data_IF_517755968201
#
_entry.id   IF_517755968201
#
_cell.length_a   1.000
_cell.length_b   1.000
_cell.length_c   1.000
_cell.angle_alpha   90.00
_cell.angle_beta   90.00
_cell.angle_gamma   90.00
#
_symmetry.space_group_name_H-M   'P 1'
#
loop_
_entity.id
_entity.type
_entity.pdbx_description
1 polymer ?
#
# COMPACT_ATOMS: atom_id res chain seq x y z
N UNK A 1 23.78 -20.80 12.87
CA UNK A 1 24.00 -20.17 11.21
C UNK A 1 23.34 -19.24 10.82
N UNK A 2 21.69 -19.31 11.41
CA UNK A 2 20.87 -18.14 10.70
C UNK A 2 21.26 -17.06 11.56
N UNK A 3 21.31 -16.72 12.98
CA UNK A 3 21.34 -15.43 13.74
C UNK A 3 22.54 -15.06 12.90
N UNK A 4 23.65 -15.34 12.24
CA UNK A 4 25.08 -14.73 11.85
C UNK A 4 24.33 -14.16 10.66
N UNK A 5 23.74 -15.15 9.90
CA UNK A 5 23.55 -14.57 8.70
C UNK A 5 22.04 -13.02 8.77
N UNK A 6 21.17 -13.12 9.61
CA UNK A 6 20.16 -11.88 10.07
C UNK A 6 21.95 -10.81 10.68
N UNK A 7 22.49 -11.12 11.11
CA UNK A 7 22.92 -9.77 11.45
C UNK A 7 23.54 -9.05 10.50
N UNK A 8 24.24 -10.44 9.42
CA UNK A 8 25.48 -9.41 8.60
C UNK A 8 24.65 -9.10 7.05
N UNK A 9 23.19 -9.24 7.24
CA UNK A 9 22.20 -8.70 6.05
C UNK A 9 21.56 -7.38 6.86
N UNK A 10 21.36 -7.15 8.39
CA UNK A 10 21.47 -5.98 9.35
C UNK A 10 22.45 -4.98 9.09
N UNK A 11 23.35 -5.49 8.66
CA UNK A 11 24.81 -4.80 8.86
C UNK A 11 24.91 -4.28 8.13
N UNK A 12 24.55 -5.37 6.37
CA UNK A 12 24.43 -4.50 5.24
C UNK A 12 23.87 -3.66 5.06
N UNK A 13 22.70 -3.51 5.65
CA UNK A 13 21.54 -1.76 5.70
C UNK A 13 22.12 -0.99 6.20
N UNK A 14 22.35 -0.90 7.52
CA UNK A 14 22.59 -0.19 8.15
C UNK A 14 23.90 0.69 7.53
N UNK A 15 24.95 0.01 6.90
CA UNK A 15 26.07 0.40 6.43
C UNK A 15 26.06 1.39 4.82
N UNK A 16 24.92 0.39 4.24
CA UNK A 16 24.50 1.27 2.93
C UNK A 16 23.85 2.53 3.30
N UNK A 17 22.78 2.46 4.50
CA UNK A 17 22.23 3.74 5.21
C UNK A 17 23.25 4.79 4.99
N UNK A 18 23.88 4.35 6.10
CA UNK A 18 25.08 5.41 6.47
C UNK A 18 26.35 5.77 4.91
N UNK A 19 26.37 4.99 4.87
CA UNK A 19 26.85 5.55 2.85
C UNK A 19 26.60 6.52 2.17
N UNK A 20 25.35 6.81 1.98
CA UNK A 20 24.18 7.21 1.44
C UNK A 20 23.51 7.92 2.80
N UNK A 21 24.51 8.64 3.48
CA UNK A 21 23.81 9.52 4.81
C UNK A 21 22.13 9.42 4.58
N UNK A 22 22.03 8.64 5.18
CA UNK A 22 20.66 7.93 5.65
C UNK A 22 19.60 8.67 4.85
N UNK A 23 19.31 8.58 3.75
CA UNK A 23 18.27 9.12 2.99
C UNK A 23 16.56 9.27 3.69
N UNK A 24 16.43 8.04 4.17
CA UNK A 24 15.14 8.42 5.11
C UNK A 24 15.05 9.50 6.17
N UNK A 25 16.12 10.15 6.11
CA UNK A 25 15.58 11.40 6.67
C UNK A 25 15.67 12.20 6.37
N UNK A 26 16.15 12.47 4.99
CA UNK A 26 15.75 13.61 3.94
C UNK A 26 14.16 13.40 3.31
N UNK A 27 13.43 12.48 3.57
CA UNK A 27 12.06 12.45 2.98
C UNK A 27 11.34 11.30 3.95
N UNK A 28 10.33 11.42 3.86
CA UNK A 28 8.86 11.21 4.37
C UNK A 28 8.64 9.59 3.73
N UNK A 29 9.71 8.49 3.86
CA UNK A 29 9.11 7.24 3.63
C UNK A 29 7.72 6.62 3.99
N UNK A 30 6.94 6.04 3.38
CA UNK A 30 5.66 5.19 3.76
C UNK A 30 5.64 3.69 3.41
N UNK A 31 5.85 2.64 4.11
CA UNK A 31 5.84 1.20 4.12
C UNK A 31 4.70 0.63 4.37
N UNK A 32 3.98 0.11 3.00
CA UNK A 32 2.92 -1.08 2.44
C UNK A 32 3.21 -2.27 2.59
N UNK A 33 3.01 -2.62 4.10
CA UNK A 33 2.85 -4.32 4.00
C UNK A 33 1.33 -5.16 3.79
N UNK A 34 1.13 -6.78 3.57
CA UNK A 34 0.56 -7.41 3.56
C UNK A 34 0.54 -8.40 2.42
N UNK A 35 -0.40 -9.21 2.08
CA UNK A 35 -0.50 -10.32 1.15
C UNK A 35 -0.88 -9.38 -0.34
N UNK A 36 -2.34 -8.82 -0.38
CA UNK A 36 -2.57 -8.61 -1.51
C UNK A 36 -3.10 -6.65 -1.24
N UNK A 37 -3.07 -6.28 -1.94
CA UNK A 37 -3.58 -4.67 -2.19
C UNK A 37 -1.91 -3.65 -2.04
N UNK A 38 -0.97 -4.14 -1.61
CA UNK A 38 0.30 -3.48 -1.81
C UNK A 38 0.47 -2.45 -2.75
N UNK A 39 0.48 -2.95 -3.91
CA UNK A 39 0.62 -2.17 -5.21
C UNK A 39 -0.33 -1.23 -5.38
N UNK A 40 -1.47 -1.73 -5.11
CA UNK A 40 -2.79 -0.64 -5.33
C UNK A 40 -2.46 0.61 -4.70
N UNK A 41 -2.56 0.47 -3.07
CA UNK A 41 -2.05 1.18 -1.56
C UNK A 41 -0.81 2.41 -2.17
N UNK A 42 0.27 1.60 -2.72
CA UNK A 42 1.59 2.62 -2.82
C UNK A 42 1.60 3.58 -4.18
N UNK A 43 0.86 2.94 -5.38
CA UNK A 43 -0.34 3.64 -6.31
C UNK A 43 -0.88 5.10 -5.85
N UNK A 44 -1.85 4.86 -4.81
CA UNK A 44 -3.18 5.55 -5.14
C UNK A 44 -2.14 6.61 -3.47
N UNK A 45 -1.05 5.98 -2.92
CA UNK A 45 -0.43 7.03 -2.01
C UNK A 45 0.66 8.04 -3.20
N UNK A 46 0.85 7.72 -3.97
CA UNK A 46 1.93 8.15 -5.47
C UNK A 46 0.87 9.24 -5.27
N UNK A 47 -0.41 8.74 -6.13
CA UNK A 47 -1.46 9.74 -7.16
C UNK A 47 -1.75 11.00 -5.82
N UNK A 48 -1.98 10.45 -4.76
CA UNK A 48 -3.34 11.73 -4.20
C UNK A 48 -1.64 12.35 -3.54
N UNK A 49 -0.64 11.55 -2.96
CA UNK A 49 0.46 12.74 -2.29
C UNK A 49 0.98 14.12 -3.36
N UNK A 50 0.82 13.34 -4.96
CA UNK A 50 1.62 14.11 -5.56
C UNK A 50 0.23 15.53 -6.59
N UNK A 51 -1.14 14.86 -5.86
CA UNK A 51 -1.96 16.05 -6.05
C UNK A 51 -2.30 16.78 -5.99
N UNK A 52 -1.42 16.57 -4.06
CA UNK A 52 -1.31 17.59 -3.17
C UNK A 52 0.04 18.23 -3.11
N UNK A 53 0.76 18.35 -4.38
CA UNK A 53 1.68 18.86 -4.88
C UNK A 53 3.11 18.54 -3.88
N UNK A 54 2.72 17.12 -3.58
CA UNK A 54 3.95 16.63 -3.14
C UNK A 54 5.16 15.55 -4.43
N UNK A 55 6.75 16.13 -4.67
CA UNK A 55 7.43 14.88 -4.98
C UNK A 55 7.49 13.89 -4.39
N UNK A 56 7.11 12.94 -5.21
CA UNK A 56 6.84 11.61 -4.16
C UNK A 56 7.78 10.02 -5.32
N UNK A 57 8.14 9.48 -4.70
CA UNK A 57 8.95 8.45 -5.12
C UNK A 57 8.20 7.30 -4.76
N UNK A 58 7.90 6.36 -5.62
CA UNK A 58 6.96 5.08 -6.00
C UNK A 58 8.51 3.77 -5.78
N UNK A 59 8.28 2.89 -5.05
CA UNK A 59 9.38 1.35 -4.90
C UNK A 59 8.24 0.37 -4.50
N UNK A 60 8.47 -0.83 -5.71
CA UNK A 60 7.50 -1.33 -5.67
C UNK A 60 7.42 -2.89 -6.62
N UNK A 61 6.26 -3.38 -6.63
CA UNK A 61 6.61 -4.78 -7.65
C UNK A 61 6.65 -4.22 -8.92
N UNK A 62 6.33 -3.44 -9.90
CA UNK A 62 5.85 -2.71 -10.89
C UNK A 62 7.08 -2.05 -11.44
N UNK A 63 7.62 -0.85 -11.06
CA UNK A 63 8.66 0.18 -10.90
C UNK A 63 8.59 0.63 -9.63
N UNK A 64 9.90 0.87 -9.79
CA UNK A 64 10.55 2.35 -8.72
C UNK A 64 10.80 3.53 -9.74
N UNK A 65 10.34 4.48 -9.11
CA UNK A 65 10.51 5.64 -9.93
C UNK A 65 10.40 7.05 -8.98
N UNK A 66 11.09 8.13 -9.69
CA UNK A 66 11.08 9.27 -9.05
C UNK A 66 11.29 10.49 -9.83
N UNK A 67 11.41 11.72 -9.29
CA UNK A 67 11.26 12.56 -10.70
C UNK A 67 13.01 12.35 -11.31
N UNK A 68 12.72 12.27 -13.22
CA UNK A 68 13.46 12.41 -13.53
C UNK A 68 14.16 10.42 -13.93
N UNK A 69 13.75 9.57 -13.18
CA UNK A 69 14.03 8.45 -13.43
C UNK A 69 12.70 6.78 -13.41
N UNK A 70 12.73 6.38 -14.12
CA UNK A 70 11.41 5.32 -14.16
C UNK A 70 12.54 3.77 -14.69
N UNK A 71 12.60 2.89 -13.16
CA UNK A 71 13.32 1.83 -13.67
C UNK A 71 12.36 -0.21 -13.27
N UNK A 72 12.05 -0.57 -14.44
CA UNK A 72 11.83 -1.60 -14.11
C UNK A 72 11.69 -2.72 -12.75
N UNK A 73 11.36 -2.67 -11.92
CA UNK A 73 11.68 -3.34 -10.84
C UNK A 73 12.20 -4.73 -10.95
N UNK A 74 12.67 -5.32 -9.90
CA UNK A 74 13.17 -6.94 -10.04
C UNK A 74 12.54 -7.66 -8.77
N UNK A 75 12.79 -6.69 -8.02
CA UNK A 75 11.79 -7.25 -6.58
C UNK A 75 10.66 -6.83 -6.31
N UNK A 76 10.13 -6.72 -5.25
CA UNK A 76 8.96 -6.02 -5.25
C UNK A 76 9.58 -4.71 -3.58
N UNK A 77 10.42 -5.81 -2.80
CA UNK A 77 11.77 -4.48 -2.60
C UNK A 77 13.46 -4.83 -2.78
N UNK A 78 13.72 -4.42 -2.95
CA UNK A 78 14.62 -4.17 -3.50
C UNK A 78 15.83 -4.78 -2.21
N UNK A 79 17.27 -5.41 -2.53
CA UNK A 79 17.94 -5.73 -1.71
C UNK A 79 19.08 -4.59 -0.98
N UNK A 80 19.58 -4.18 -0.10
CA UNK A 80 19.33 -3.28 1.30
C UNK A 80 20.17 -2.26 0.91
N UNK A 81 21.22 -2.73 0.01
CA UNK A 81 22.51 -2.19 -0.86
C UNK A 81 21.94 -0.83 -2.11
N UNK A 82 21.14 -1.61 -2.90
CA UNK A 82 20.33 -0.59 -3.64
C UNK A 82 19.22 -0.06 -3.82
N UNK A 83 18.35 -0.43 -2.80
CA UNK A 83 17.23 0.22 -1.89
C UNK A 83 17.85 1.42 -1.46
N UNK A 84 19.15 1.33 -0.34
CA UNK A 84 19.33 2.80 -0.22
C UNK A 84 19.97 3.50 -0.72
N UNK A 85 20.69 3.06 -1.71
CA UNK A 85 20.77 4.21 -2.91
C UNK A 85 20.04 4.53 -3.85
N UNK A 86 18.92 3.36 -4.26
CA UNK A 86 17.93 4.47 -4.81
C UNK A 86 17.12 5.31 -3.88
N UNK A 87 16.94 5.13 -2.65
CA UNK A 87 16.13 5.97 -1.85
C UNK A 87 17.19 7.17 -1.96
N UNK A 88 18.70 7.61 -1.90
CA UNK A 88 19.49 7.98 -1.67
C UNK A 88 19.08 9.35 -3.40
N UNK A 89 18.87 8.66 -4.26
CA UNK A 89 19.22 9.12 -5.80
C UNK A 89 17.23 10.22 -5.34
N UNK A 90 16.26 9.33 -4.83
CA UNK A 90 14.85 10.14 -5.21
C UNK A 90 15.04 11.13 -4.24
N UNK A 91 15.50 11.33 -2.70
CA UNK A 91 15.73 12.00 -2.08
C UNK A 91 16.89 13.38 -2.62
N UNK A 92 17.94 13.11 -3.22
CA UNK A 92 18.41 13.99 -4.29
C UNK A 92 17.84 14.61 -5.45
N UNK A 93 16.64 14.28 -5.90
CA UNK A 93 15.55 14.25 -6.40
C UNK A 93 14.28 15.22 -6.43
N UNK A 94 14.35 15.84 -5.11
CA UNK A 94 13.98 16.04 -4.00
C UNK A 94 12.13 15.59 -3.84
N UNK A 95 12.60 14.15 -3.64
CA UNK A 95 10.97 13.73 -3.31
C UNK A 95 11.17 14.58 -1.49
N UNK A 96 9.59 14.56 -1.19
CA UNK A 96 9.60 14.87 0.04
C UNK A 96 9.05 13.45 0.79
N UNK A 97 8.08 13.07 0.17
CA UNK A 97 7.70 11.29 0.24
C UNK A 97 8.54 10.86 -0.32
N UNK A 98 8.20 8.79 -0.44
CA UNK A 98 8.01 7.96 -1.06
C UNK A 98 7.11 7.07 -0.13
N UNK A 99 6.40 5.99 -1.07
CA UNK A 99 5.45 5.15 -0.79
C UNK A 99 6.04 3.60 -1.34
N UNK A 100 6.74 3.02 -0.43
CA UNK A 100 7.63 1.54 -0.69
C UNK A 100 6.50 0.36 -0.36
N UNK A 101 6.53 -0.29 -1.01
CA UNK A 101 6.22 -2.22 -0.75
C UNK A 101 7.32 -3.00 -0.13
N UNK A 102 6.82 -3.04 1.03
CA UNK A 102 7.66 -4.05 2.18
C UNK A 102 6.95 -5.68 1.82
N UNK A 103 7.89 -6.41 1.24
CA UNK A 103 7.17 -7.80 1.29
C UNK A 103 7.79 -8.25 3.20
N UNK A 104 7.35 -9.51 3.46
CA UNK A 104 7.67 -10.15 4.04
C UNK A 104 8.98 -11.37 4.05
N UNK A 105 9.38 -10.94 2.92
CA UNK A 105 10.70 -11.96 2.87
C UNK A 105 11.52 -10.30 2.86
N UNK A 106 11.29 -9.33 2.23
CA UNK A 106 12.39 -8.38 3.08
C UNK A 106 12.65 -8.05 3.99
N UNK A 107 11.11 -8.45 5.00
CA UNK A 107 11.35 -8.12 6.17
C UNK A 107 12.48 -9.23 6.98
N UNK A 108 11.75 -10.38 6.91
CA UNK A 108 12.92 -11.30 7.51
C UNK A 108 14.17 -10.91 6.65
N UNK A 109 14.61 -11.02 5.68
CA UNK A 109 15.86 -10.81 5.30
C UNK A 109 16.60 -9.37 5.30
N UNK A 110 15.69 -8.69 6.94
CA UNK A 110 16.51 -7.32 6.97
C UNK A 110 16.83 -6.52 5.47
N UNK A 111 15.83 -6.50 4.50
CA UNK A 111 16.61 -5.74 3.23
C UNK A 111 16.41 -4.19 3.69
N UNK A 112 14.89 -4.14 4.58
CA UNK A 112 14.48 -2.45 5.31
C UNK A 112 15.66 -1.88 5.90
N UNK A 113 16.62 -3.24 6.35
CA UNK A 113 17.35 -2.68 7.59
C UNK A 113 17.96 -1.49 7.20
N UNK A 114 18.16 -0.26 8.25
CA UNK A 114 18.84 0.84 8.12
C UNK A 114 17.71 2.40 7.23
N UNK A 115 16.47 1.31 6.72
CA UNK A 115 14.90 2.16 7.15
C UNK A 115 14.52 2.98 8.08
N UNK A 116 13.70 4.12 8.21
CA UNK A 116 13.23 4.85 9.20
C UNK A 116 11.59 5.46 8.59
N UNK A 117 10.64 4.39 8.86
CA UNK A 117 9.54 4.67 8.00
C UNK A 117 8.65 6.06 8.67
N UNK A 118 8.33 7.06 8.50
CA UNK A 118 7.42 7.84 8.67
C UNK A 118 6.02 7.70 8.87
N UNK A 119 4.96 6.39 8.50
CA UNK A 119 4.19 5.71 8.13
C UNK A 119 3.84 4.31 7.52
N UNK A 120 2.87 3.43 8.25
CA UNK A 120 2.85 1.99 7.88
C UNK A 120 1.80 1.60 7.47
N UNK A 121 1.43 0.69 6.50
CA UNK A 121 0.31 0.27 6.11
C UNK A 121 0.12 -1.32 6.08
N UNK A 122 -0.91 -1.65 7.23
CA UNK A 122 -0.75 -3.03 6.73
C UNK A 122 -1.93 -3.36 6.03
N UNK A 123 -2.58 -4.11 5.12
CA UNK A 123 -3.25 -4.18 4.48
C UNK A 123 -4.61 -6.06 4.56
N UNK A 124 -3.98 -6.58 4.54
CA UNK A 124 -4.36 -8.22 4.78
C UNK A 124 -3.17 -9.37 5.40
N UNK A 125 -3.79 -9.97 5.66
CA UNK A 125 -3.19 -11.54 6.04
C UNK A 125 -4.06 -12.61 5.32
N UNK A 126 -3.54 -12.99 3.96
CA UNK A 126 -4.15 -14.53 3.70
C UNK A 126 -3.22 -15.51 3.46
N UNK A 127 -3.38 -16.86 3.37
CA UNK A 127 -2.43 -17.82 2.91
C UNK A 127 -1.56 -17.43 1.57
N UNK A 128 -0.58 -17.37 1.71
CA UNK A 128 0.73 -17.17 0.75
C UNK A 128 2.03 -17.55 1.54
N UNK A 129 2.71 -18.04 0.52
CA UNK A 129 4.57 -17.72 1.09
C UNK A 129 4.67 -18.80 1.80
N UNK A 130 3.68 -19.77 2.22
CA UNK A 130 4.13 -20.78 2.82
C UNK A 130 5.56 -21.69 2.88
N UNK A 131 5.55 -21.90 1.45
CA UNK A 131 7.20 -22.40 1.44
C UNK A 131 8.11 -21.29 1.96
N UNK A 132 8.37 -20.29 2.18
CA UNK A 132 9.05 -19.26 2.91
C UNK A 132 9.03 -19.51 4.58
N UNK A 133 7.56 -19.24 4.86
CA UNK A 133 7.29 -18.88 6.35
C UNK A 133 7.46 -20.28 6.91
N UNK A 134 7.24 -20.83 7.99
CA UNK A 134 6.89 -21.82 8.38
C UNK A 134 5.18 -22.32 8.85
N UNK A 135 4.97 -21.02 9.29
CA UNK A 135 3.47 -20.76 9.19
C UNK A 135 2.97 -19.40 9.26
N UNK A 136 1.70 -19.50 9.23
CA UNK A 136 1.02 -18.17 9.20
C UNK A 136 0.81 -17.16 10.32
N UNK A 137 1.48 -17.80 11.83
CA UNK A 137 2.23 -16.82 12.54
C UNK A 137 3.98 -16.33 12.18
N UNK A 138 4.13 -16.91 11.75
CA UNK A 138 5.67 -16.11 11.30
C UNK A 138 5.69 -15.43 10.09
N UNK A 139 4.33 -15.61 9.52
CA UNK A 139 4.19 -14.74 8.23
C UNK A 139 3.97 -13.73 9.01
N UNK A 140 2.97 -13.19 9.86
CA UNK A 140 2.03 -12.69 10.61
C UNK A 140 3.40 -11.65 11.46
N UNK A 141 4.31 -12.26 11.87
CA UNK A 141 5.43 -11.61 13.05
C UNK A 141 6.30 -10.97 12.03
N UNK A 142 6.79 -11.57 10.56
CA UNK A 142 7.51 -10.51 9.63
C UNK A 142 7.00 -9.49 9.03
N UNK A 143 5.78 -9.72 9.02
CA UNK A 143 5.12 -8.50 8.54
C UNK A 143 5.06 -7.31 9.56
N UNK A 144 4.49 -7.62 11.18
CA UNK A 144 4.19 -6.96 11.94
C UNK A 144 5.75 -6.49 12.06
N UNK A 145 6.66 -6.99 12.29
CA UNK A 145 8.13 -6.64 12.18
C UNK A 145 8.25 -4.60 12.03
N UNK A 146 7.73 -4.76 10.62
CA UNK A 146 7.53 -3.37 10.07
C UNK A 146 6.99 -2.33 11.09
N UNK A 147 5.96 -2.11 11.81
CA UNK A 147 5.53 -1.67 13.00
C UNK A 147 5.91 -1.46 14.20
N UNK A 148 7.01 -2.07 14.42
CA UNK A 148 8.35 -1.74 16.02
C UNK A 148 9.52 -0.88 15.27
N UNK A 149 10.10 -0.42 16.38
CA UNK A 149 11.18 -0.04 16.18
C UNK A 149 12.45 -0.89 15.86
N UNK A 150 13.41 -0.76 14.78
CA UNK A 150 13.54 0.71 14.84
C UNK A 150 12.89 0.99 13.39
N UNK A 151 12.22 0.41 12.63
CA UNK A 151 11.84 0.60 11.56
C UNK A 151 10.52 1.95 11.38
N UNK A 152 9.82 1.90 12.03
CA UNK A 152 8.72 2.73 12.58
C UNK A 152 9.27 3.82 13.30
N UNK A 153 8.59 5.08 12.86
CA UNK A 153 8.99 6.29 13.93
C UNK A 153 7.74 6.16 14.99
N UNK A 154 8.47 6.30 16.30
CA UNK A 154 7.58 5.95 17.38
C UNK A 154 7.46 7.12 17.71
N UNK A 155 6.35 8.20 17.13
CA UNK A 155 5.79 9.46 17.50
C UNK A 155 4.65 9.73 17.23
N UNK A 156 3.45 9.60 17.92
CA UNK A 156 1.82 9.26 17.56
C UNK A 156 1.31 7.88 16.73
N UNK A 157 0.25 8.56 16.01
CA UNK A 157 -0.27 7.14 15.30
C UNK A 157 0.52 7.26 13.79
N UNK A 158 1.02 6.49 13.68
CA UNK A 158 2.21 6.76 12.35
C UNK A 158 1.42 5.09 11.37
N UNK A 159 0.52 4.65 11.68
CA UNK A 159 0.39 3.34 11.44
C UNK A 159 -0.98 3.16 10.89
N UNK A 160 -1.70 2.55 10.15
CA UNK A 160 -2.98 2.54 9.40
C UNK A 160 -3.36 1.04 9.19
N UNK A 161 -3.73 0.42 9.64
CA UNK A 161 -4.36 -1.31 9.92
C UNK A 161 -5.76 -1.53 9.54
N UNK A 162 -6.01 -2.96 8.80
CA UNK A 162 -7.35 -3.13 7.96
C UNK A 162 -7.76 -4.10 9.35
N UNK A 163 -8.89 -3.43 9.87
CA UNK A 163 -9.47 -4.10 11.57
C UNK A 163 -10.59 -4.93 10.48
N UNK A 164 -10.81 -4.91 9.62
CA UNK A 164 -11.69 -6.18 8.67
C UNK A 164 -10.58 -7.58 8.41
N UNK A 165 -9.79 -7.57 8.79
CA UNK A 165 -9.14 -8.76 8.76
C UNK A 165 -8.17 -9.69 10.37
N UNK A 166 -8.76 -10.54 10.52
CA UNK A 166 -8.40 -10.96 11.56
C UNK A 166 -6.95 -10.93 11.91
N UNK A 167 -6.39 -11.11 10.89
CA UNK A 167 -4.23 -10.30 11.55
C UNK A 167 -4.32 -8.96 11.73
N UNK A 168 -4.91 -8.19 10.51
CA UNK A 168 -4.83 -6.48 11.24
C UNK A 168 -5.95 -6.78 12.57
N UNK A 169 -6.80 -7.09 12.55
CA UNK A 169 -7.40 -6.31 13.99
C UNK A 169 -6.59 -7.00 15.00
N UNK A 170 -5.73 -7.90 14.98
CA UNK A 170 -4.88 -8.66 16.19
C UNK A 170 -3.55 -7.42 16.28
N UNK A 171 -3.03 -7.26 15.03
CA UNK A 171 -1.85 -6.04 14.72
C UNK A 171 -2.54 -4.43 15.46
N UNK A 172 -3.62 -3.88 15.20
CA UNK A 172 -4.36 -2.89 15.72
C UNK A 172 -4.42 -3.26 17.10
N UNK A 173 -4.55 -3.92 17.89
CA UNK A 173 -5.00 -4.68 19.24
C UNK A 173 -3.17 -4.64 19.87
N UNK A 174 -2.48 -5.02 19.42
CA UNK A 174 -0.66 -4.92 20.18
C UNK A 174 -0.44 -3.15 20.17
N UNK A 175 -0.47 -2.66 19.15
CA UNK A 175 -0.28 -1.51 18.36
C UNK A 175 -0.93 -0.39 19.29
N UNK A 176 -2.07 -0.67 19.36
CA UNK A 176 -3.05 0.72 20.35
C UNK A 176 -3.09 1.62 19.99
N UNK A 177 -3.23 2.96 20.63
CA UNK A 177 -3.13 4.34 20.22
C UNK A 177 -2.28 4.45 19.39
N UNK A 178 -1.25 3.92 18.81
CA UNK A 178 -0.25 4.23 17.78
C UNK A 178 -0.70 3.38 16.31
N UNK A 179 -1.59 3.20 15.85
CA UNK A 179 -2.70 3.33 15.43
C UNK A 179 -4.05 3.68 14.61
N UNK A 180 -4.26 3.87 13.25
CA UNK A 180 -5.54 4.43 12.89
C UNK A 180 -6.20 2.63 12.52
N UNK A 181 -7.55 2.56 13.20
CA UNK A 181 -7.97 0.97 12.82
C UNK A 181 -8.65 1.76 11.30
N UNK A 182 -8.44 0.85 10.01
CA UNK A 182 -9.54 1.02 8.78
C UNK A 182 -10.56 -0.12 9.04
N UNK A 183 -11.67 0.03 8.49
CA UNK A 183 -13.28 -0.59 8.38
C UNK A 183 -13.78 -0.08 7.25
N UNK A 184 -14.42 -1.21 6.62
CA UNK A 184 -15.64 -0.61 6.34
C UNK A 184 -16.69 -1.72 6.39
N UNK A 185 -16.56 -1.91 7.56
CA UNK A 185 -17.48 -2.37 8.37
C UNK A 185 -18.23 -2.03 10.10
N UNK A 186 -16.94 -1.86 10.66
CA UNK A 186 -16.86 -1.35 11.61
C UNK A 186 -17.37 0.63 11.78
N UNK A 187 -18.08 1.09 12.36
CA UNK A 187 -18.43 2.58 12.28
C UNK A 187 -17.37 3.23 13.12
N UNK A 188 -17.01 2.54 14.37
CA UNK A 188 -15.91 3.11 15.53
C UNK A 188 -14.46 2.59 14.65
N UNK A 189 -14.41 2.62 14.15
CA UNK A 189 -13.12 2.45 13.42
C UNK A 189 -12.53 3.84 12.96
N UNK A 190 -11.04 4.09 13.55
CA UNK A 190 -10.52 5.55 13.16
C UNK A 190 -11.09 6.04 11.89
N UNK A 191 -11.03 5.10 10.79
CA UNK A 191 -11.08 5.23 9.38
C UNK A 191 -12.20 4.39 8.70
N UNK A 192 -12.85 4.63 8.61
CA UNK A 192 -14.02 4.16 7.66
C UNK A 192 -14.97 4.64 6.52
N UNK A 193 -15.94 4.32 6.21
CA UNK A 193 -16.32 4.46 5.03
C UNK A 193 -18.06 4.47 5.27
N UNK A 194 -19.03 5.44 5.00
CA UNK A 194 -20.29 5.19 4.39
C UNK A 194 -21.33 5.74 3.32
N UNK A 195 -22.49 5.39 3.43
CA UNK A 195 -23.39 5.64 2.04
C UNK A 195 -22.76 5.24 0.93
N UNK A 196 -22.41 4.81 1.12
CA UNK A 196 -21.81 3.91 -0.36
C UNK A 196 -22.24 3.24 -1.52
N UNK A 197 -22.28 3.67 -2.90
CA UNK A 197 -23.09 3.38 -3.69
C UNK A 197 -22.06 2.71 -4.84
N UNK A 198 -22.32 1.53 -5.03
CA UNK A 198 -21.27 0.75 -5.97
C UNK A 198 -22.25 0.81 -7.37
N UNK A 199 -21.32 1.00 -8.48
CA UNK A 199 -21.94 0.90 -9.81
C UNK A 199 -20.70 0.29 -10.53
N UNK A 200 -21.16 0.73 -12.29
CA UNK A 200 -20.15 -0.03 -12.95
C UNK A 200 -19.08 1.22 -13.28
N UNK A 201 -19.34 2.05 -12.77
CA UNK A 201 -18.88 3.26 -13.13
C UNK A 201 -17.33 3.54 -12.12
N UNK A 202 -17.64 2.89 -10.98
CA UNK A 202 -16.77 3.36 -10.01
C UNK A 202 -17.68 3.36 -8.88
N UNK A 203 -17.47 3.97 -7.40
CA UNK A 203 -17.95 3.89 -6.37
C UNK A 203 -17.64 5.29 -5.43
N UNK A 204 -19.17 5.90 -5.60
CA UNK A 204 -19.46 7.09 -4.28
C UNK A 204 -19.29 6.47 -3.08
N UNK A 205 -19.12 7.53 -1.98
CA UNK A 205 -19.40 7.49 -0.62
C UNK A 205 -19.18 8.97 0.29
N UNK A 206 -19.20 8.75 1.63
CA UNK A 206 -18.52 9.30 2.60
C UNK A 206 -17.33 8.65 3.47
N UNK A 207 -16.03 9.33 3.35
CA UNK A 207 -15.25 8.86 4.12
C UNK A 207 -14.97 9.94 4.88
N UNK A 208 -14.87 8.87 6.10
CA UNK A 208 -14.32 9.44 7.87
C UNK A 208 -13.37 9.27 8.53
N UNK A 209 -12.53 10.25 9.37
CA UNK A 209 -11.38 10.19 9.74
C UNK A 209 -11.49 11.22 10.93
N UNK A 210 -10.44 11.05 11.41
CA UNK A 210 -9.84 11.65 13.04
C UNK A 210 -9.72 13.26 12.42
N UNK A 211 -9.40 13.54 11.36
CA UNK A 211 -8.87 14.77 11.25
C UNK A 211 -10.60 15.40 9.68
N UNK A 212 -11.47 14.81 10.05
CA UNK A 212 -12.50 15.07 9.68
C UNK A 212 -13.10 13.99 8.42
N UNK A 213 -14.18 14.43 8.05
CA UNK A 213 -14.92 13.80 6.80
C UNK A 213 -15.26 14.38 5.50
N UNK A 214 -15.67 14.01 4.58
CA UNK A 214 -16.07 14.21 3.15
C UNK A 214 -16.43 13.50 2.37
N UNK A 215 -17.06 13.55 0.87
CA UNK A 215 -17.60 12.75 0.05
C UNK A 215 -16.57 12.48 -0.62
N UNK A 216 -16.54 11.79 -1.22
CA UNK A 216 -15.54 11.00 -2.53
C UNK A 216 -16.25 10.18 -3.57
N UNK A 217 -15.43 10.27 -4.87
CA UNK A 217 -15.56 9.64 -5.69
C UNK A 217 -14.49 8.65 -6.29
N UNK A 218 -14.68 7.32 -6.44
CA UNK A 218 -13.63 6.64 -6.87
C UNK A 218 -14.01 5.72 -8.64
N UNK A 219 -12.99 5.85 -9.48
CA UNK A 219 -13.21 4.96 -10.70
C UNK A 219 -12.79 3.29 -10.26
N UNK A 220 -12.27 2.78 -9.42
CA UNK A 220 -11.83 1.60 -8.72
C UNK A 220 -13.14 1.21 -8.25
N UNK A 221 -12.63 -0.36 -8.40
CA UNK A 221 -13.66 -1.70 -7.94
C UNK A 221 -13.74 -2.36 -7.48
N UNK A 222 -14.67 -2.80 -6.35
CA UNK A 222 -14.43 -3.60 -5.55
C UNK A 222 -14.05 -3.36 -4.05
N UNK A 223 -14.82 -4.05 -2.67
CA UNK A 223 -14.53 -3.56 -1.48
C UNK A 223 -12.58 -3.64 -1.48
N UNK A 224 -12.23 -4.34 -1.69
CA UNK A 224 -10.61 -4.07 -1.23
C UNK A 224 -9.72 -2.83 -2.01
N UNK A 225 -10.14 -2.60 -2.97
CA UNK A 225 -10.02 -1.79 -3.38
C UNK A 225 -10.70 -0.26 -2.86
N UNK A 226 -11.55 -0.33 -2.22
CA UNK A 226 -12.09 0.62 -1.17
C UNK A 226 -11.16 0.77 -0.19
N UNK A 227 -10.62 -0.32 0.66
CA UNK A 227 -10.00 -0.66 1.58
C UNK A 227 -8.62 0.12 1.59
N UNK A 228 -8.14 -0.05 0.24
CA UNK A 228 -6.55 0.02 -0.08
C UNK A 228 -6.54 1.68 -0.34
N UNK A 229 -8.02 2.41 -0.69
CA UNK A 229 -7.94 3.66 -0.71
C UNK A 229 -8.11 4.53 0.40
N UNK A 230 -8.79 4.11 1.64
CA UNK A 230 -9.16 4.38 2.71
C UNK A 230 -7.82 4.01 3.60
N UNK A 231 -7.61 3.51 3.30
CA UNK A 231 -5.60 3.36 3.83
C UNK A 231 -4.86 4.01 3.59
N UNK A 232 -4.61 4.06 2.27
CA UNK A 232 -3.97 5.73 1.48
C UNK A 232 -4.30 7.15 1.66
N UNK A 233 -5.22 7.36 1.53
CA UNK A 233 -6.16 8.39 2.84
C UNK A 233 -5.27 8.68 4.21
N UNK A 234 -5.77 7.31 4.76
CA UNK A 234 -5.41 7.61 6.42
C UNK A 234 -4.30 7.93 6.42
N UNK A 235 -3.55 7.13 5.86
CA UNK A 235 -1.75 7.38 6.04
C UNK A 235 -0.92 8.78 5.44
N UNK A 236 -1.66 9.07 4.51
CA UNK A 236 -1.14 10.60 4.07
C UNK A 236 -1.93 11.46 5.25
N UNK A 237 -2.84 11.42 5.89
CA UNK A 237 -3.42 12.56 6.45
C UNK A 237 -2.92 12.41 7.80
N UNK A 238 -2.33 10.97 8.42
CA UNK A 238 -1.04 10.94 9.08
C UNK A 238 -0.18 12.03 9.13
N UNK A 239 0.71 12.25 7.37
CA UNK A 239 1.20 12.91 7.20
C UNK A 239 0.90 14.17 6.75
N UNK A 240 -0.16 14.74 7.54
CA UNK A 240 -0.89 16.39 7.82
C UNK A 240 -1.08 16.48 6.28
N UNK A 241 -1.25 15.89 5.38
CA UNK A 241 -2.12 16.07 3.80
C UNK A 241 -3.34 16.80 4.47
N UNK A 242 -3.85 17.85 3.45
CA UNK A 242 -5.39 18.39 3.57
C UNK A 242 -6.40 16.98 2.78
N UNK A 243 -7.19 16.95 4.00
CA UNK A 243 -8.35 15.94 3.52
C UNK A 243 -9.57 16.26 2.12
N UNK A 244 -9.65 17.44 2.12
CA UNK A 244 -10.20 17.67 0.31
C UNK A 244 -9.29 17.98 -0.52
N UNK A 245 -8.08 17.89 -0.41
CA UNK A 245 -7.04 18.03 -1.55
C UNK A 245 -7.26 16.72 -1.96
N UNK A 246 -7.57 15.31 -1.25
CA UNK A 246 -6.87 14.08 -1.30
C UNK A 246 -8.52 13.34 -2.08
N UNK A 247 -8.97 13.66 -1.27
CA UNK A 247 -10.74 13.23 -1.54
C UNK A 247 -11.28 13.74 -2.99
N UNK A 248 -10.78 15.09 -3.61
CA UNK A 248 -11.21 15.63 -4.74
C UNK A 248 -10.22 14.60 -6.01
N UNK A 249 -8.82 14.39 -5.28
CA UNK A 249 -7.90 13.44 -6.39
C UNK A 249 -7.77 12.07 -6.72
N UNK A 250 -9.38 11.35 -5.66
CA UNK A 250 -9.51 10.22 -5.63
C UNK A 250 -10.02 9.72 -6.92
N UNK A 251 -11.23 10.78 -7.57
CA UNK A 251 -11.92 10.59 -8.80
C UNK A 251 -10.63 10.92 -10.09
N UNK A 252 -9.74 10.82 -9.81
CA UNK A 252 -8.58 11.16 -11.08
C UNK A 252 -7.62 9.81 -11.25
N UNK A 253 -7.69 9.07 -10.02
CA UNK A 253 -7.28 7.76 -9.87
C UNK A 253 -7.02 6.99 -11.30
N UNK A 254 -5.65 6.78 -11.90
CA UNK A 254 -6.31 6.11 -13.14
C UNK A 254 -6.41 4.78 -12.98
N UNK A 255 -6.23 3.88 -11.80
CA UNK A 255 -6.00 2.64 -11.38
C UNK A 255 -4.54 2.16 -12.39
N UNK A 256 -4.02 0.91 -11.61
CA UNK A 256 -2.34 0.14 -11.72
C UNK A 256 -2.62 -0.68 -12.53
N UNK A 257 -1.54 -1.02 -13.39
CA UNK A 257 -2.01 -2.14 -14.70
C UNK A 257 -1.74 -3.23 -13.60
N UNK A 258 -2.62 -4.37 -14.93
CA UNK A 258 -2.91 -5.36 -13.72
C UNK A 258 -3.34 -5.82 -12.79
N UNK A 259 -4.34 -4.23 -12.10
CA UNK A 259 -5.32 -4.46 -10.79
C UNK A 259 -6.33 -4.33 -11.31
N UNK A 260 -7.37 -5.19 -11.48
CA UNK A 260 -8.78 -5.06 -11.96
C UNK A 260 -8.62 -3.58 -12.94
N UNK A 261 -7.41 -3.84 -13.61
CA UNK A 261 -7.15 -2.75 -14.94
C UNK A 261 -8.25 -3.26 -15.99
N UNK A 262 -9.51 -2.11 -16.11
CA UNK A 262 -10.14 -2.00 -17.49
C UNK A 262 -9.81 -1.58 -18.86
N UNK A 263 -9.57 -2.82 -19.41
CA UNK A 263 -9.13 -2.67 -21.10
C UNK A 263 -10.24 -2.22 -21.67
N UNK A 264 -9.23 -0.86 -22.48
CA UNK A 264 -9.79 -0.25 -23.13
C UNK A 264 -9.65 0.18 -24.36
N UNK A 265 -10.36 0.01 -25.60
CA UNK A 265 -10.26 -0.09 -26.47
C UNK A 265 -10.37 0.75 -27.65
N UNK A 266 -9.26 1.86 -27.73
CA UNK A 266 -9.07 3.51 -29.07
C UNK A 266 -10.05 2.79 -29.84
N UNK A 267 -10.37 3.52 -30.57
CA UNK A 267 -11.44 3.79 -31.86
C UNK A 267 -12.59 2.58 -31.91
N UNK A 268 -12.97 1.88 -30.93
CA UNK A 268 -13.65 1.03 -31.07
C UNK A 268 -14.72 1.13 -30.09
N UNK A 269 -16.24 1.30 -31.01
CA UNK A 269 -17.49 1.58 -29.66
C UNK A 269 -17.62 0.37 -28.90
N UNK A 270 -17.17 0.55 -27.74
CA UNK A 270 -17.36 -0.50 -26.86
C UNK A 270 -18.63 -0.48 -26.22
N UNK A 271 -19.66 -0.20 -26.44
CA UNK A 271 -20.97 0.03 -26.19
C UNK A 271 -22.01 -1.42 -26.01
N UNK A 272 -21.12 -2.48 -26.87
CA UNK A 272 -21.61 -3.33 -27.25
C UNK A 272 -20.76 -4.76 -27.16
N UNK A 273 -18.95 -3.94 -26.29
CA UNK A 273 -18.12 -5.38 -26.24
C UNK A 273 -18.44 -6.05 -24.71
N UNK A 274 -17.88 -6.99 -24.56
CA UNK A 274 -18.11 -6.98 -23.02
C UNK A 274 -16.73 -6.82 -22.23
N UNK A 275 -16.87 -6.04 -20.99
CA UNK A 275 -15.89 -5.33 -20.26
C UNK A 275 -14.98 -6.99 -20.24
N UNK A 276 -13.46 -6.37 -20.33
CA UNK A 276 -12.43 -7.17 -20.22
C UNK A 276 -11.61 -6.67 -18.77
N UNK A 277 -11.44 -7.07 -17.88
CA UNK A 277 -10.70 -6.83 -16.61
C UNK A 277 -9.28 -7.53 -16.58
N UNK A 278 -8.27 -7.15 -16.46
CA UNK A 278 -7.05 -7.69 -16.50
C UNK A 278 -6.66 -7.72 -15.08
N UNK A 279 -6.43 -8.59 -14.10
CA UNK A 279 -5.80 -8.56 -12.79
C UNK A 279 -4.83 -9.73 -12.32
N UNK A 280 -3.75 -9.32 -12.11
CA UNK A 280 -2.78 -10.20 -11.32
C UNK A 280 -3.20 -11.34 -10.18
N UNK A 281 -4.35 -11.73 -9.97
CA UNK A 281 -4.59 -12.75 -9.10
C UNK A 281 -4.46 -13.69 -9.15
N UNK A 282 -3.56 -14.75 -8.17
CA UNK A 282 -3.08 -15.78 -8.72
C UNK A 282 -2.76 -16.93 -7.27
N UNK A 283 -3.27 -15.99 -5.87
CA UNK A 283 -4.05 -16.92 -5.24
C UNK A 283 -5.34 -17.35 -4.91
N UNK A 284 -5.95 -18.22 -4.28
CA UNK A 284 -7.52 -18.55 -4.50
C UNK A 284 -8.05 -17.06 -3.57
N UNK A 285 -7.63 -16.73 -2.49
CA UNK A 285 -8.27 -15.69 -2.23
C UNK A 285 -8.28 -14.28 -3.25
N UNK A 286 -6.84 -14.21 -3.93
CA UNK A 286 -7.15 -12.90 -5.21
C UNK A 286 -8.48 -12.91 -5.93
N UNK A 287 -8.49 -14.84 -6.57
CA UNK A 287 -8.96 -15.06 -7.22
C UNK A 287 -10.59 -14.21 -7.06
N UNK A 288 -11.20 -15.50 -5.85
CA UNK A 288 -12.31 -14.62 -4.88
C UNK A 288 -12.76 -13.40 -4.91
N UNK A 289 -11.55 -12.64 -4.36
CA UNK A 289 -12.03 -11.31 -4.47
C UNK A 289 -11.71 -10.52 -5.67
N UNK A 290 -11.18 -11.12 -6.87
CA UNK A 290 -11.52 -10.31 -8.47
C UNK A 290 -12.90 -10.71 -9.14
N UNK A 291 -13.03 -11.91 -8.86
CA UNK A 291 -14.42 -12.40 -9.01
C UNK A 291 -15.50 -11.80 -8.62
N UNK A 292 -15.36 -11.74 -7.37
CA UNK A 292 -16.67 -11.02 -6.37
C UNK A 292 -16.79 -9.40 -6.97
N UNK A 293 -15.43 -8.83 -6.79
CA UNK A 293 -15.48 -7.28 -7.66
C UNK A 293 -16.47 -7.31 -9.06
N UNK A 294 -15.80 -8.49 -9.63
CA UNK A 294 -16.60 -8.14 -11.31
C UNK A 294 -17.71 -8.41 -11.22
N UNK A 295 -18.57 -9.82 -10.13
CA UNK A 295 -20.08 -10.16 -10.08
C UNK A 295 -20.84 -9.26 -10.08
N UNK A 296 -21.23 -7.47 -9.53
CA UNK A 296 -22.08 -7.04 -9.27
C UNK A 296 -22.45 -6.74 -11.12
N UNK A 297 -21.73 -6.10 -11.82
CA UNK A 297 -21.73 -5.57 -12.70
C UNK A 297 -22.02 -6.48 -13.94
N UNK A 298 -21.86 -7.96 -13.76
CA UNK A 298 -22.14 -8.68 -14.97
C UNK A 298 -23.27 -9.36 -15.29
N UNK A 299 -24.66 -9.05 -15.57
CA UNK A 299 -25.52 -9.59 -15.66
C UNK A 299 -25.55 -11.14 -16.20
N UNK A 300 -24.60 -11.46 -17.10
CA UNK A 300 -24.68 -12.53 -17.97
C UNK A 300 -23.64 -13.58 -17.27
N UNK A 301 -22.67 -14.50 -17.96
CA UNK A 301 -21.78 -14.94 -17.91
C UNK A 301 -20.72 -14.24 -17.59
N UNK A 302 -20.08 -14.58 -16.58
CA UNK A 302 -18.33 -14.35 -16.14
C UNK A 302 -17.32 -15.39 -16.58
N UNK A 303 -16.40 -14.96 -17.08
CA UNK A 303 -15.51 -16.24 -17.90
C UNK A 303 -13.88 -15.84 -17.58
#
# INVERSE_FOLDING_TARGET
MVVIKDLVARRIGEIAAAYWEHPCRRMALIGVTGTNGKTTTTHLIEHLAASAGQSVGLFGTLVNRWPGQSITATHTTAFADLLQGQLAEAASAGCGLAAMEVSSHALAQQRVAGCRFAGAVFTNLTQDHLDYHASMEDYFEAKASLFADPLLIADGARSVVNSDDPWGARLAERLGAACWRSSLEDPSAELHMSDLQMTAAGVEGRLISPLGEGRFRSPLLGRFNLMNLLQAVGVLLQQQLPLPVLLEAIGRFGGVPGRMERVILNGVDAANLPPVLVDYAHTPDGLDNALSAARPFCAGRLI
#
